data_IF_309529234022
#
_entry.id   IF_309529234022
#
_cell.length_a   1.000
_cell.length_b   1.000
_cell.length_c   1.000
_cell.angle_alpha   90.00
_cell.angle_beta   90.00
_cell.angle_gamma   90.00
#
_symmetry.space_group_name_H-M   'P 1'
#
loop_
_entity.id
_entity.type
_entity.pdbx_description
1 polymer ?
#
# COMPACT_ATOMS: atom_id res chain seq x y z
N UNK A 1 3.57 -2.01 -3.85
CA UNK A 1 2.31 -1.70 -4.79
C UNK A 1 1.96 -2.05 -6.02
N UNK A 2 0.88 -2.62 -7.15
CA UNK A 2 1.23 -2.87 -8.45
C UNK A 2 1.18 -1.60 -9.35
N UNK A 3 1.54 -1.64 -10.15
CA UNK A 3 2.00 -1.13 -11.53
C UNK A 3 0.53 0.07 -12.00
N UNK A 4 -0.52 -1.43 -12.11
CA UNK A 4 -1.77 -0.76 -12.32
C UNK A 4 -2.51 -0.19 -11.19
N UNK A 5 -2.56 -0.40 -9.50
CA UNK A 5 -2.47 0.25 -9.10
C UNK A 5 -2.26 1.51 -8.80
N UNK A 6 -1.20 2.01 -9.01
CA UNK A 6 -0.72 3.11 -8.83
C UNK A 6 -1.12 4.13 -9.99
N UNK A 7 -1.42 3.38 -11.28
CA UNK A 7 -2.19 4.44 -12.29
C UNK A 7 -3.40 4.61 -11.68
N UNK A 8 -4.39 3.70 -11.56
CA UNK A 8 -5.80 3.66 -10.32
C UNK A 8 -5.60 5.21 -9.47
N UNK A 9 -4.71 5.24 -8.54
CA UNK A 9 -4.57 6.05 -7.49
C UNK A 9 -4.47 7.45 -7.74
N UNK A 10 -3.68 7.59 -9.38
CA UNK A 10 -3.27 9.13 -9.25
C UNK A 10 -4.17 9.39 -10.27
N UNK A 11 -4.91 8.78 -11.22
CA UNK A 11 -6.55 9.20 -11.77
C UNK A 11 -7.81 9.26 -10.63
N UNK A 12 -7.60 8.89 -9.66
CA UNK A 12 -8.42 8.97 -8.89
C UNK A 12 -8.07 9.90 -8.37
N UNK A 13 -7.26 10.56 -7.59
CA UNK A 13 -6.38 11.05 -6.85
C UNK A 13 -6.45 12.91 -7.49
N UNK A 14 -6.02 12.71 -9.03
CA UNK A 14 -6.37 13.82 -10.00
C UNK A 14 -7.84 14.18 -10.08
N UNK A 15 -9.06 13.83 -10.36
CA UNK A 15 -10.74 14.50 -10.12
C UNK A 15 -10.83 14.61 -8.87
N UNK A 16 -10.07 14.25 -7.79
CA UNK A 16 -10.73 15.14 -6.75
C UNK A 16 -9.93 16.42 -5.82
N UNK A 17 -8.63 16.72 -7.31
CA UNK A 17 -7.86 17.48 -6.73
C UNK A 17 -8.22 18.72 -7.21
N UNK A 18 -7.69 19.75 -6.35
CA UNK A 18 -7.63 20.97 -6.73
C UNK A 18 -6.68 21.67 -6.04
N UNK A 19 -5.95 22.91 -6.91
CA UNK A 19 -4.81 23.66 -6.28
C UNK A 19 -4.97 24.18 -4.89
N UNK A 20 -4.32 23.66 -4.03
CA UNK A 20 -4.09 24.48 -2.24
C UNK A 20 -4.89 23.35 -1.75
N UNK A 21 -5.61 22.14 -2.20
CA UNK A 21 -6.02 20.91 -1.51
C UNK A 21 -4.83 20.62 -0.79
N UNK A 22 -5.32 20.20 0.75
CA UNK A 22 -4.62 19.32 1.93
C UNK A 22 -4.08 18.17 1.22
N UNK A 23 -3.20 17.38 1.23
CA UNK A 23 -3.11 15.75 0.86
C UNK A 23 -1.90 15.27 1.97
N UNK A 24 -2.51 14.46 2.69
CA UNK A 24 -1.45 13.34 3.66
C UNK A 24 -1.16 11.70 2.93
N UNK A 25 0.08 11.77 2.81
CA UNK A 25 0.24 10.23 2.53
C UNK A 25 0.52 9.40 3.73
N UNK A 26 0.17 8.61 4.27
CA UNK A 26 0.29 7.99 5.13
C UNK A 26 0.81 6.36 5.51
N UNK A 27 1.79 6.16 6.02
CA UNK A 27 3.10 4.81 5.41
C UNK A 27 3.55 5.02 4.23
N UNK A 28 4.18 5.98 4.32
CA UNK A 28 4.29 6.70 2.95
C UNK A 28 6.39 5.44 2.49
N UNK A 29 6.73 5.29 3.39
CA UNK A 29 8.05 4.89 2.91
C UNK A 29 8.68 6.05 2.72
N UNK A 30 9.89 5.74 2.06
CA UNK A 30 10.96 6.85 1.69
C UNK A 30 10.85 7.03 0.06
N UNK A 31 11.68 8.51 0.39
CA UNK A 31 11.69 8.88 -1.07
C UNK A 31 11.95 7.73 -1.98
N UNK A 32 13.77 6.78 -1.98
CA UNK A 32 14.15 6.05 -2.62
C UNK A 32 13.07 5.12 -3.14
N UNK A 33 12.12 4.62 -2.11
CA UNK A 33 11.40 3.29 -2.32
C UNK A 33 9.95 3.77 -3.83
N UNK A 34 9.81 5.42 -3.23
CA UNK A 34 8.88 5.69 -4.20
C UNK A 34 9.18 6.20 -5.62
N UNK A 35 10.69 6.66 -5.70
CA UNK A 35 11.35 7.57 -6.71
C UNK A 35 12.20 6.25 -7.80
N UNK A 36 12.93 5.07 -6.93
CA UNK A 36 13.77 4.14 -7.91
C UNK A 36 13.92 3.07 -7.31
N UNK A 37 13.06 2.45 -6.66
CA UNK A 37 12.74 0.89 -6.29
C UNK A 37 11.21 0.82 -6.96
N UNK A 38 10.37 1.30 -6.69
CA UNK A 38 9.07 1.76 -7.49
C UNK A 38 8.50 2.98 -8.03
N UNK A 39 9.89 3.16 -9.18
CA UNK A 39 9.43 4.75 -9.93
C UNK A 39 7.84 5.01 -10.11
N UNK A 40 7.35 4.24 -10.82
CA UNK A 40 5.47 4.29 -11.31
C UNK A 40 4.87 4.87 -10.05
N UNK A 41 5.50 4.97 -8.60
CA UNK A 41 4.77 5.24 -7.72
C UNK A 41 5.13 6.79 -8.05
N UNK A 42 6.03 7.25 -8.30
CA UNK A 42 6.46 8.76 -8.36
C UNK A 42 5.13 9.15 -9.74
N UNK A 43 6.00 8.32 -10.45
CA UNK A 43 5.63 8.66 -12.20
C UNK A 43 3.79 8.68 -12.54
N UNK A 44 3.30 7.96 -11.22
CA UNK A 44 1.45 8.25 -11.89
C UNK A 44 0.85 8.73 -10.37
N UNK A 45 1.40 9.16 -9.62
CA UNK A 45 0.68 9.63 -8.34
C UNK A 45 1.69 10.89 -8.16
N UNK A 46 2.30 11.21 -7.59
CA UNK A 46 3.34 12.40 -7.14
C UNK A 46 3.35 13.18 -7.85
N UNK A 47 4.20 13.09 -9.02
CA UNK A 47 4.75 13.81 -10.16
C UNK A 47 3.26 14.12 -10.85
N UNK A 48 2.47 14.00 -11.10
CA UNK A 48 0.89 14.44 -11.48
C UNK A 48 0.53 15.34 -10.88
N UNK A 49 0.59 14.90 -9.79
CA UNK A 49 -0.24 16.03 -8.03
C UNK A 49 0.87 17.36 -8.76
N UNK A 50 2.14 17.50 -8.09
CA UNK A 50 3.15 18.21 -8.29
C UNK A 50 3.23 19.00 -9.43
N UNK A 51 2.83 18.60 -10.65
CA UNK A 51 2.74 19.27 -11.88
C UNK A 51 1.41 20.24 -11.99
N UNK A 52 0.45 19.65 -11.17
CA UNK A 52 -0.98 20.49 -10.92
C UNK A 52 -1.21 21.37 -9.55
N UNK A 53 0.29 21.89 -8.82
CA UNK A 53 0.32 22.44 -8.00
C UNK A 53 -0.27 21.66 -6.63
N UNK A 54 0.12 20.23 -6.47
CA UNK A 54 -0.41 19.91 -5.50
C UNK A 54 0.43 19.19 -4.68
N UNK A 55 0.26 19.93 -3.29
CA UNK A 55 1.53 19.18 -2.59
C UNK A 55 0.96 18.59 -1.87
N UNK A 56 2.06 16.77 -1.46
CA UNK A 56 1.40 15.63 -0.68
C UNK A 56 2.15 15.66 0.66
N UNK A 57 2.34 15.99 1.78
CA UNK A 57 3.14 15.37 2.85
C UNK A 57 3.02 14.40 3.26
N UNK A 58 5.04 13.75 3.27
CA UNK A 58 4.62 12.21 3.25
C UNK A 58 4.89 12.06 5.09
N UNK A 59 4.09 10.99 6.00
CA UNK A 59 3.82 10.74 6.92
C UNK A 59 4.41 8.81 7.12
N UNK A 60 5.26 8.77 7.74
CA UNK A 60 5.88 7.34 8.62
C UNK A 60 6.41 7.46 9.90
N UNK A 61 6.52 6.05 10.22
CA UNK A 61 6.91 6.03 11.20
C UNK A 61 8.46 5.99 11.73
N UNK A 62 9.32 6.32 10.28
CA UNK A 62 10.69 5.29 10.20
C UNK A 62 10.94 7.24 9.32
N UNK A 63 11.91 7.31 10.03
CA UNK A 63 12.67 8.74 9.71
C UNK A 63 13.79 8.73 8.70
N UNK A 64 13.32 8.56 7.44
CA UNK A 64 13.74 8.56 6.28
C UNK A 64 13.67 9.85 5.14
N UNK A 65 14.68 9.98 4.45
CA UNK A 65 14.48 10.80 3.08
C UNK A 65 13.47 10.72 2.84
N UNK A 66 12.41 11.72 2.54
CA UNK A 66 11.23 12.24 1.93
C UNK A 66 10.19 11.90 2.72
N UNK A 67 10.27 11.38 3.54
CA UNK A 67 9.52 11.62 5.20
C UNK A 67 9.67 12.99 5.48
N UNK A 68 8.09 13.74 5.43
CA UNK A 68 7.93 14.88 6.00
C UNK A 68 7.38 15.21 7.50
N UNK A 69 6.91 14.18 7.57
CA UNK A 69 6.48 14.06 9.24
C UNK A 69 7.07 12.98 9.91
N UNK A 70 7.73 12.60 10.81
CA UNK A 70 7.83 11.79 11.65
C UNK A 70 7.20 11.39 12.35
N UNK A 71 6.44 9.96 12.60
CA UNK A 71 5.77 9.79 13.94
C UNK A 71 4.63 8.75 13.57
N UNK A 72 4.43 7.65 14.59
CA UNK A 72 3.55 7.07 15.26
C UNK A 72 2.07 7.16 15.05
N UNK A 73 1.05 6.82 14.13
CA UNK A 73 -0.83 7.09 14.09
C UNK A 73 -0.96 5.83 15.30
N UNK A 74 -0.32 5.76 16.04
CA UNK A 74 -1.03 5.10 17.35
C UNK A 74 -1.03 6.14 18.35
N UNK A 75 0.02 7.14 18.78
CA UNK A 75 0.00 8.29 19.63
C UNK A 75 -0.90 9.09 19.55
N UNK A 76 -1.56 9.37 20.20
CA UNK A 76 -2.73 10.39 20.31
C UNK A 76 -2.10 11.96 19.98
N UNK A 77 -1.17 12.05 20.66
CA UNK A 77 -0.53 13.46 20.53
C UNK A 77 -0.04 13.72 18.75
N UNK A 78 0.07 12.50 18.59
CA UNK A 78 1.15 12.93 17.32
C UNK A 78 -0.08 12.99 15.96
N UNK A 79 -1.52 12.37 16.68
CA UNK A 79 -3.07 12.30 15.79
C UNK A 79 -3.19 13.46 16.10
N UNK A 80 -3.70 14.24 16.65
CA UNK A 80 -3.87 15.76 17.51
C UNK A 80 -3.26 16.53 16.65
N UNK A 81 -2.32 16.84 16.72
CA UNK A 81 -1.23 17.79 15.54
C UNK A 81 -1.37 17.29 13.86
N UNK A 82 -1.82 16.27 13.76
CA UNK A 82 -2.19 15.91 12.50
C UNK A 82 -3.19 16.41 11.98
N UNK A 83 -4.44 16.46 12.80
CA UNK A 83 -5.68 17.02 12.80
C UNK A 83 -6.13 18.17 12.80
N UNK A 84 -5.19 18.95 13.54
CA UNK A 84 -5.20 20.49 12.92
C UNK A 84 -4.48 21.39 11.74
N UNK A 85 -4.06 20.06 10.88
CA UNK A 85 -3.73 20.64 9.68
C UNK A 85 -5.06 20.47 8.76
N UNK A 86 -5.97 19.52 8.86
CA UNK A 86 -7.18 19.70 8.45
C UNK A 86 -6.85 18.98 7.09
N UNK A 87 -6.48 17.78 7.00
CA UNK A 87 -5.87 16.96 5.74
C UNK A 87 -7.61 16.54 5.13
N UNK A 88 -7.90 17.33 3.98
CA UNK A 88 -8.45 17.51 3.04
C UNK A 88 -8.97 16.13 1.50
N UNK A 89 -7.60 14.88 1.69
CA UNK A 89 -7.44 13.95 1.47
C UNK A 89 -6.20 13.20 2.10
N UNK A 90 -6.37 11.52 2.59
CA UNK A 90 -5.59 11.14 3.36
C UNK A 90 -5.73 10.19 2.02
N UNK A 91 -4.20 9.38 1.71
CA UNK A 91 -3.68 8.28 0.77
C UNK A 91 -3.23 7.16 2.26
N UNK A 92 -3.79 6.18 2.21
CA UNK A 92 -2.98 4.98 2.74
C UNK A 92 -3.19 3.82 1.54
N UNK A 93 -2.15 3.32 0.78
CA UNK A 93 -1.68 2.55 0.33
C UNK A 93 -0.69 1.32 0.85
N UNK A 94 -1.16 0.12 0.69
CA UNK A 94 -0.44 -1.31 0.90
C UNK A 94 -0.31 -0.89 2.26
N UNK A 95 -0.45 0.04 3.73
CA UNK A 95 0.03 -0.08 4.98
C UNK A 95 -0.90 -0.94 5.98
N UNK A 96 -1.91 -1.59 5.81
CA UNK A 96 -2.57 -1.95 6.70
C UNK A 96 -2.86 -3.57 6.75
N UNK A 97 -1.82 -4.41 5.12
CA UNK A 97 -1.75 -5.46 5.56
C UNK A 97 -0.68 -5.91 6.19
N UNK A 98 0.07 -4.67 6.73
CA UNK A 98 1.69 -4.60 7.77
C UNK A 98 1.22 -4.54 9.04
N UNK A 99 -0.40 -4.01 9.13
CA UNK A 99 -0.67 -4.23 10.75
C UNK A 99 -1.35 -5.34 11.63
N UNK A 100 -0.41 -5.70 12.35
CA UNK A 100 -1.26 -6.54 13.29
C UNK A 100 -2.88 -5.89 13.64
N UNK A 101 -2.97 -4.74 14.86
CA UNK A 101 -4.19 -4.09 15.44
C UNK A 101 -4.16 -3.34 14.44
N UNK A 102 -5.35 -3.02 13.19
CA UNK A 102 -5.91 -1.67 12.07
C UNK A 102 -6.62 -1.22 13.00
N UNK A 103 -7.17 -1.00 13.88
CA UNK A 103 -8.36 -0.55 14.82
C UNK A 103 -7.61 0.41 15.16
N UNK A 104 -6.19 1.01 15.60
CA UNK A 104 -5.62 2.61 15.93
C UNK A 104 -5.47 3.51 14.69
N UNK A 105 -5.19 2.55 13.45
CA UNK A 105 -4.53 3.59 11.87
C UNK A 105 -5.72 3.68 11.11
N UNK A 106 -6.64 2.90 11.23
CA UNK A 106 -8.30 3.01 10.94
C UNK A 106 -8.97 4.45 11.75
N UNK A 107 -8.74 4.41 13.34
CA UNK A 107 -9.30 5.64 13.57
C UNK A 107 -8.54 7.21 13.56
N UNK A 108 -7.18 6.83 13.19
CA UNK A 108 -6.35 7.81 12.77
C UNK A 108 -6.54 8.43 11.89
N UNK A 109 -7.05 7.53 10.65
CA UNK A 109 -7.57 8.24 9.68
C UNK A 109 -8.60 8.64 9.29
N UNK A 110 -9.87 8.47 10.06
CA UNK A 110 -11.05 8.72 10.52
C UNK A 110 -10.94 10.17 11.08
N UNK A 111 -10.18 10.35 11.96
CA UNK A 111 -9.96 11.52 13.15
C UNK A 111 -9.53 13.21 12.26
N UNK A 112 -7.95 12.68 11.77
CA UNK A 112 -7.44 13.47 10.66
C UNK A 112 -8.01 13.75 9.68
N UNK A 113 -8.70 13.19 8.77
CA UNK A 113 -9.60 13.54 8.19
C UNK A 113 -10.30 14.64 7.72
N UNK A 114 -10.27 16.22 7.38
CA UNK A 114 -11.18 16.97 7.66
C UNK A 114 -12.82 16.79 6.88
N UNK A 115 -13.64 17.29 7.32
CA UNK A 115 -14.74 17.25 7.14
C UNK A 115 -14.93 16.98 5.80
N UNK A 116 -15.93 16.37 5.12
CA UNK A 116 -15.92 16.09 3.35
C UNK A 116 -15.28 16.15 2.79
N UNK A 117 -13.63 15.48 3.39
CA UNK A 117 -12.72 15.41 2.90
C UNK A 117 -12.73 13.52 2.14
N UNK A 118 -11.34 13.46 1.91
CA UNK A 118 -11.12 11.97 0.86
C UNK A 118 -10.29 10.94 1.75
N UNK A 119 -10.64 10.06 1.61
CA UNK A 119 -9.85 9.14 1.98
C UNK A 119 -10.02 7.92 0.57
N UNK A 120 -8.57 8.09 0.17
CA UNK A 120 -8.16 6.39 -0.49
C UNK A 120 -7.44 5.57 0.02
N UNK A 121 -7.86 4.14 0.04
CA UNK A 121 -7.23 3.26 0.79
C UNK A 121 -7.20 2.03 -0.19
N UNK A 122 -5.94 1.45 -0.19
CA UNK A 122 -5.57 0.17 -1.01
C UNK A 122 -4.72 -0.72 -0.25
N UNK A 123 -5.13 -2.16 -0.56
CA UNK A 123 -4.50 -3.24 0.18
C UNK A 123 -4.48 -4.64 -0.76
N UNK A 124 -3.74 -4.86 -0.72
CA UNK A 124 -3.35 -6.02 -1.33
C UNK A 124 -4.74 -7.43 -1.77
N UNK A 125 -5.15 -7.78 -2.86
CA UNK A 125 -6.45 -8.67 -2.47
C UNK A 125 -6.27 -10.01 -3.44
N UNK A 126 -5.49 -10.22 -4.09
CA UNK A 126 -4.79 -11.38 -4.58
C UNK A 126 -3.22 -11.20 -4.67
N UNK A 127 -2.80 -11.71 -3.75
CA UNK A 127 -1.02 -11.08 -3.68
C UNK A 127 -0.35 -12.44 -2.89
N UNK A 128 0.75 -12.91 -3.15
CA UNK A 128 1.47 -13.58 -2.17
C UNK A 128 1.98 -13.14 -0.61
N UNK A 129 2.21 -14.25 0.01
CA UNK A 129 2.49 -14.08 1.26
C UNK A 129 4.16 -12.91 1.01
N UNK A 130 4.36 -11.79 1.50
CA UNK A 130 5.46 -11.50 1.68
C UNK A 130 6.07 -10.90 2.81
N UNK A 131 7.74 -10.79 2.88
CA UNK A 131 7.99 -10.49 4.72
C UNK A 131 8.28 -9.23 4.37
N UNK A 132 7.60 -7.89 4.84
CA UNK A 132 8.03 -6.62 4.19
C UNK A 132 7.52 -5.51 5.38
N UNK A 133 7.44 -5.35 6.57
CA UNK A 133 8.38 -6.08 7.48
C UNK A 133 7.34 -7.17 8.30
N UNK A 134 5.74 -7.37 7.85
CA UNK A 134 5.08 -7.90 8.79
C UNK A 134 4.10 -8.16 7.02
N UNK A 135 3.61 -9.69 6.69
CA UNK A 135 2.55 -9.65 6.14
C UNK A 135 1.37 -10.30 6.83
N UNK A 136 0.23 -9.22 7.34
CA UNK A 136 -0.57 -10.52 8.09
C UNK A 136 -1.90 -11.20 7.20
N UNK A 137 -1.28 -11.37 5.81
CA UNK A 137 -2.56 -11.85 5.09
C UNK A 137 -3.80 -11.11 4.92
N UNK A 138 -3.93 -9.66 4.88
CA UNK A 138 -5.34 -9.23 5.10
C UNK A 138 -5.78 -8.67 4.02
N UNK A 139 -6.23 -9.18 3.21
CA UNK A 139 -6.83 -8.82 1.37
C UNK A 139 -8.32 -9.08 1.64
N UNK A 140 -8.90 -8.14 2.25
CA UNK A 140 -10.29 -8.24 2.21
C UNK A 140 -10.82 -7.84 0.71
N UNK A 141 -12.25 -7.96 0.37
CA UNK A 141 -12.82 -6.97 -0.74
C UNK A 141 -12.99 -5.91 0.06
N UNK A 142 -14.14 -5.34 -1.71
CA UNK A 142 -14.41 -4.00 -1.09
C UNK A 142 -15.37 -3.52 -0.16
N UNK A 143 -16.03 -4.72 0.01
CA UNK A 143 -17.34 -4.53 1.15
C UNK A 143 -16.39 -4.92 2.45
N UNK A 144 -15.40 -5.78 2.82
CA UNK A 144 -14.92 -5.86 3.74
C UNK A 144 -13.78 -4.71 4.57
N UNK A 145 -13.22 -3.68 3.45
CA UNK A 145 -12.44 -2.60 3.74
C UNK A 145 -13.34 -1.58 3.86
N UNK A 146 -14.57 -1.14 3.02
CA UNK A 146 -15.76 -0.52 3.51
C UNK A 146 -16.06 -0.53 4.77
N UNK A 147 -16.23 -1.64 4.78
CA UNK A 147 -17.37 -1.88 6.70
C UNK A 147 -16.32 -1.42 7.78
N UNK A 148 -15.06 -0.96 7.60
CA UNK A 148 -14.47 -0.62 8.36
C UNK A 148 -14.11 1.26 8.39
N UNK A 149 -14.73 1.42 7.11
CA UNK A 149 -15.52 3.15 7.10
C UNK A 149 -16.65 3.47 6.87
N UNK A 150 -17.45 2.35 7.44
CA UNK A 150 -18.91 2.53 6.93
C UNK A 150 -19.39 3.99 7.36
N UNK A 151 -19.08 4.78 8.44
CA UNK A 151 -19.58 6.10 8.61
C UNK A 151 -19.14 6.70 7.41
N UNK A 152 -18.64 6.47 6.38
CA UNK A 152 -17.70 7.36 5.25
C UNK A 152 -18.58 6.67 4.28
N UNK A 153 -19.03 7.64 2.90
CA UNK A 153 -19.83 7.41 1.76
C UNK A 153 -18.80 6.62 0.74
N UNK A 154 -19.30 5.10 0.23
CA UNK A 154 -18.05 4.99 -0.89
C UNK A 154 -18.24 5.69 -2.10
N UNK A 155 -17.73 6.53 -2.54
CA UNK A 155 -17.56 7.05 -3.43
C UNK A 155 -17.10 6.56 -5.13
N UNK A 156 -16.38 5.04 -4.28
CA UNK A 156 -15.53 4.62 -5.65
C UNK A 156 -14.83 2.93 -5.14
N UNK A 157 -15.01 1.97 -6.02
CA UNK A 157 -14.50 0.75 -4.92
C UNK A 157 -13.99 -0.56 -6.25
N UNK A 158 -12.89 -0.86 -6.37
CA UNK A 158 -12.79 -1.59 -7.21
C UNK A 158 -11.14 -2.48 -7.02
N UNK A 159 -11.72 -3.31 -7.57
CA UNK A 159 -10.47 -4.54 -7.74
C UNK A 159 -9.42 -4.39 -8.79
N UNK A 160 -8.60 -3.73 -8.34
CA UNK A 160 -7.11 -3.21 -9.65
C UNK A 160 -6.40 -4.21 -10.15
N UNK A 161 -6.46 -5.13 -11.39
CA UNK A 161 -6.13 -6.31 -11.85
C UNK A 161 -4.71 -5.57 -12.61
N UNK A 162 -3.57 -6.29 -11.52
CA UNK A 162 -2.49 -6.25 -12.41
C UNK A 162 -1.63 -7.23 -13.65
N UNK A 163 -0.50 -7.38 -13.62
CA UNK A 163 -0.33 -8.39 -14.18
C UNK A 163 0.18 -9.48 -13.86
N UNK A 164 0.28 -10.88 -14.33
CA UNK A 164 0.39 -11.91 -13.41
C UNK A 164 1.86 -11.91 -13.30
N UNK A 165 2.51 -12.35 -12.54
CA UNK A 165 3.80 -12.90 -11.68
C UNK A 165 4.90 -13.23 -12.70
N UNK A 166 4.59 -13.97 -13.91
CA UNK A 166 5.43 -13.74 -15.35
C UNK A 166 5.32 -12.94 -15.77
N UNK A 167 4.45 -12.02 -15.57
CA UNK A 167 4.74 -10.39 -17.05
C UNK A 167 5.16 -9.40 -16.08
N UNK A 168 5.50 -9.29 -14.91
CA UNK A 168 6.04 -8.36 -13.81
C UNK A 168 7.87 -7.88 -14.62
N UNK A 169 8.33 -6.99 -14.42
CA UNK A 169 9.65 -6.41 -15.27
C UNK A 169 10.25 -6.93 -13.72
N UNK A 170 9.55 -6.57 -12.77
CA UNK A 170 10.47 -6.84 -11.73
C UNK A 170 10.83 -8.33 -11.25
N UNK A 171 10.47 -9.33 -11.54
CA UNK A 171 10.31 -10.73 -11.83
C UNK A 171 11.56 -11.15 -12.96
N UNK A 172 11.80 -10.33 -13.85
CA UNK A 172 12.98 -10.88 -15.15
C UNK A 172 14.11 -10.42 -14.43
N UNK A 173 14.33 -9.34 -13.28
CA UNK A 173 15.28 -9.60 -12.39
C UNK A 173 15.28 -10.46 -11.87
N UNK A 174 14.19 -10.98 -10.65
CA UNK A 174 14.25 -12.05 -9.67
C UNK A 174 14.82 -13.39 -10.31
N UNK A 175 13.91 -13.78 -11.49
CA UNK A 175 14.91 -14.85 -12.55
C UNK A 175 15.90 -14.83 -12.89
N UNK A 176 16.69 -14.03 -13.13
CA UNK A 176 17.89 -13.70 -13.62
C UNK A 176 18.88 -13.81 -12.40
N UNK A 177 18.43 -13.06 -11.47
CA UNK A 177 19.49 -13.84 -10.67
C UNK A 177 19.01 -14.87 -9.50
N UNK A 178 17.87 -15.86 -10.10
CA UNK A 178 17.82 -16.94 -9.69
C UNK A 178 18.58 -17.79 -10.57
N UNK A 179 18.47 -17.43 -12.19
CA UNK A 179 19.65 -18.07 -12.73
C UNK A 179 20.76 -17.95 -12.86
N UNK A 180 21.40 -16.90 -12.13
CA UNK A 180 22.77 -16.52 -11.81
C UNK A 180 23.29 -17.14 -10.57
N UNK A 181 22.20 -17.72 -9.51
CA UNK A 181 23.14 -17.95 -8.28
C UNK A 181 22.41 -19.23 -8.05
N UNK A 182 22.84 -20.51 -8.14
CA UNK A 182 22.44 -22.03 -7.93
C UNK A 182 22.13 -21.87 -6.62
N UNK A 183 22.59 -21.53 -5.69
CA UNK A 183 22.83 -21.51 -4.18
C UNK A 183 20.88 -20.78 -3.79
N UNK A 184 20.35 -19.86 -4.36
CA UNK A 184 19.17 -19.42 -4.28
C UNK A 184 18.33 -20.26 -4.70
N UNK A 185 18.35 -21.56 -5.78
CA UNK A 185 17.32 -22.26 -6.29
C UNK A 185 17.24 -23.53 -5.28
N UNK A 186 18.95 -23.50 -4.64
CA UNK A 186 19.18 -24.84 -3.31
C UNK A 186 18.28 -24.53 -2.23
N UNK A 187 18.50 -23.25 -1.76
CA UNK A 187 17.47 -22.41 -0.72
C UNK A 187 15.68 -22.34 -1.03
N UNK A 188 15.61 -21.91 -1.94
CA UNK A 188 14.51 -22.13 -2.54
C UNK A 188 13.61 -23.85 -2.30
N UNK A 189 14.34 -24.42 -3.08
CA UNK A 189 14.26 -26.18 -2.94
C UNK A 189 14.22 -26.39 -1.91
N UNK A 190 15.01 -26.17 -0.55
CA UNK A 190 15.21 -26.41 0.79
C UNK A 190 14.29 -26.03 1.45
N UNK A 191 14.05 -24.56 1.28
CA UNK A 191 12.05 -24.09 1.87
C UNK A 191 10.89 -24.90 1.50
N UNK A 192 10.92 -25.39 0.33
CA UNK A 192 10.01 -26.52 0.11
C UNK A 192 9.96 -27.39 0.50
N UNK A 193 11.19 -28.37 0.99
CA UNK A 193 11.24 -29.49 1.13
C UNK A 193 11.28 -29.64 3.12
N UNK A 194 11.05 -28.78 3.44
CA UNK A 194 11.31 -28.51 5.26
C UNK A 194 10.35 -27.81 5.40
N UNK A 195 9.05 -28.44 5.63
CA UNK A 195 7.99 -27.68 6.13
C UNK A 195 8.36 -27.07 8.22
N UNK A 196 9.21 -27.79 8.86
CA UNK A 196 9.23 -27.74 9.95
C UNK A 196 10.29 -26.26 10.89
N UNK A 197 10.87 -26.02 9.79
CA UNK A 197 11.86 -24.48 10.31
C UNK A 197 10.95 -23.48 10.51
N UNK A 198 10.08 -22.96 9.80
CA UNK A 198 9.00 -22.14 10.18
C UNK A 198 7.65 -22.13 9.31
N UNK A 199 7.23 -23.05 9.84
CA UNK A 199 5.37 -23.67 9.32
C UNK A 199 4.39 -22.74 8.49
N UNK A 200 4.71 -21.24 9.62
CA UNK A 200 3.41 -20.44 8.65
C UNK A 200 3.92 -19.99 7.51
N UNK A 201 5.19 -19.78 7.08
CA UNK A 201 5.95 -19.21 6.09
C UNK A 201 5.94 -20.35 5.19
N UNK A 202 6.19 -21.78 5.43
CA UNK A 202 5.88 -22.77 4.52
C UNK A 202 4.62 -22.87 3.75
N UNK A 203 3.13 -22.73 4.88
CA UNK A 203 2.05 -22.66 4.66
C UNK A 203 1.67 -21.62 3.89
N UNK A 204 2.19 -20.53 3.90
CA UNK A 204 1.68 -19.29 3.07
C UNK A 204 2.40 -19.50 1.91
N UNK A 205 3.45 -19.92 1.68
CA UNK A 205 3.90 -20.32 0.68
C UNK A 205 3.16 -21.27 -0.54
N UNK A 206 3.02 -21.93 -0.20
CA UNK A 206 2.26 -22.78 -0.48
C UNK A 206 0.80 -22.65 -0.87
N UNK A 207 0.40 -21.82 -0.23
CA UNK A 207 -1.09 -20.88 -0.73
C UNK A 207 -0.59 -20.17 -1.72
N UNK A 208 0.27 -19.28 -1.73
CA UNK A 208 0.45 -18.52 -2.55
C UNK A 208 0.90 -19.30 -4.27
N UNK A 209 1.50 -20.37 -4.03
CA UNK A 209 2.46 -20.93 -5.39
C UNK A 209 0.46 -21.67 -6.02
N UNK A 210 -0.86 -21.21 -5.18
CA UNK A 210 -1.83 -22.06 -6.00
C UNK A 210 -2.29 -20.97 -6.61
N UNK A 211 -1.84 -19.60 -6.04
CA UNK A 211 -2.01 -18.14 -6.85
C UNK A 211 -1.11 -17.86 -7.98
N UNK A 212 0.09 -18.31 -8.29
CA UNK A 212 0.94 -17.88 -8.92
C UNK A 212 0.22 -17.56 -10.33
N UNK A 213 -0.81 -18.65 -11.34
CA UNK A 213 -1.08 -18.47 -12.23
C UNK A 213 -2.31 -17.53 -12.36
N UNK A 214 -2.62 -16.49 -11.45
CA UNK A 214 -3.66 -15.74 -11.29
C UNK A 214 -2.97 -14.21 -11.60
N UNK A 215 -3.47 -13.32 -11.80
CA UNK A 215 -3.07 -12.18 -11.94
C UNK A 215 -3.11 -11.06 -10.75
N UNK A 216 -1.95 -10.76 -10.47
CA UNK A 216 -1.98 -10.15 -8.93
C UNK A 216 -3.06 -8.88 -8.89
N UNK A 217 -3.75 -8.74 -7.43
CA UNK A 217 -5.32 -7.78 -7.81
C UNK A 217 -4.59 -6.85 -6.06
N UNK A 218 -5.46 -5.65 -6.42
CA UNK A 218 -5.26 -5.13 -4.63
C UNK A 218 -6.70 -4.42 -5.21
N UNK A 219 -7.85 -4.43 -3.95
CA UNK A 219 -8.40 -3.90 -3.44
C UNK A 219 -8.49 -2.28 -3.17
N UNK A 220 -8.98 -1.48 -3.71
CA UNK A 220 -9.18 -0.09 -3.89
C UNK A 220 -10.19 0.41 -3.84
N UNK A 221 -10.55 1.50 -2.73
CA UNK A 221 -11.98 2.23 -2.25
C UNK A 221 -10.96 3.82 -2.60
N UNK A 222 -12.34 4.22 -2.38
CA UNK A 222 -12.19 6.14 -2.48
C UNK A 222 -13.63 6.02 -1.21
N UNK A 223 -13.07 6.69 -0.26
CA UNK A 223 -14.17 7.03 0.63
C UNK A 223 -14.68 8.44 0.77
N UNK A 224 -15.90 9.27 0.87
CA UNK A 224 -15.75 10.24 1.19
C UNK A 224 -16.27 10.40 3.23
N UNK A 225 -15.51 11.52 3.99
CA UNK A 225 -16.66 11.60 5.00
C UNK A 225 -17.27 12.35 5.18
#
# INVERSE_FOLDING_TARGET
MLYEEAKWIGAELLKISKPGIRMLNIGSSSHEFRANSQPYINEFIFRPLTENNITVLHTDIVDEKGVDIVGDLTDEIFIEKLKQEKYEVIICSNLLEHMINRGPIISAIKEILATNGFALITVPYNYPYHLDPIDTMFRPTINEIHKKFHEFKLKKGEIVIGKSFRKNKFQKNYWQQINQNPKLILKLLLRCLVPFYKPKVWFYTIISMKNIFKPFSATCILVKK
#
